data_IF_888774220032
#
_entry.id   IF_888774220032
#
_cell.length_a   1.000
_cell.length_b   1.000
_cell.length_c   1.000
_cell.angle_alpha   90.00
_cell.angle_beta   90.00
_cell.angle_gamma   90.00
#
_symmetry.space_group_name_H-M   'P 1'
#
loop_
_entity.id
_entity.type
_entity.pdbx_description
1 polymer ?
#
# COMPACT_ATOMS: atom_id res chain seq x y z
N UNK A 1 15.07 13.75 -8.79
CA UNK A 1 13.26 14.26 -8.91
C UNK A 1 12.20 14.16 -7.65
N UNK A 2 11.75 15.68 -8.34
CA UNK A 2 11.07 16.11 -7.25
C UNK A 2 10.07 15.51 -6.98
N UNK A 3 9.44 15.60 -5.54
CA UNK A 3 8.00 14.62 -5.05
C UNK A 3 7.03 15.29 -6.14
N UNK A 4 7.00 16.83 -6.62
CA UNK A 4 5.71 16.54 -7.63
C UNK A 4 5.53 15.62 -9.25
N UNK A 5 7.24 15.51 -9.48
CA UNK A 5 7.44 14.88 -10.63
C UNK A 5 7.22 13.32 -10.45
N UNK A 6 7.64 12.73 -9.43
CA UNK A 6 7.57 11.61 -9.12
C UNK A 6 5.91 10.99 -8.49
N UNK A 7 5.04 12.00 -8.30
CA UNK A 7 3.48 11.64 -8.15
C UNK A 7 3.12 11.84 -9.62
N UNK A 8 3.52 12.81 -10.60
CA UNK A 8 2.81 12.41 -12.08
C UNK A 8 3.35 11.29 -13.03
N UNK A 9 4.47 10.82 -12.60
CA UNK A 9 5.07 9.51 -13.39
C UNK A 9 4.31 8.71 -12.63
N UNK A 10 3.77 8.39 -11.81
CA UNK A 10 2.98 7.20 -11.04
C UNK A 10 1.52 7.02 -11.71
N UNK A 11 1.13 8.64 -11.37
CA UNK A 11 -0.33 9.40 -12.32
C UNK A 11 -0.15 8.47 -13.18
N UNK A 12 0.98 8.65 -14.59
CA UNK A 12 0.73 8.41 -15.99
C UNK A 12 0.91 6.82 -16.25
N UNK A 13 1.23 6.10 -15.38
CA UNK A 13 1.50 4.74 -15.53
C UNK A 13 0.07 4.32 -14.94
N UNK A 14 -0.41 5.20 -13.73
CA UNK A 14 -1.71 4.10 -13.50
C UNK A 14 -2.86 4.38 -14.44
N UNK A 15 -2.81 5.51 -14.86
CA UNK A 15 -3.86 5.86 -15.97
C UNK A 15 -3.80 5.11 -17.23
N UNK A 16 -2.45 4.61 -17.74
CA UNK A 16 -2.63 3.86 -18.28
C UNK A 16 -2.83 2.11 -18.54
N UNK A 17 -2.68 1.77 -16.87
CA UNK A 17 -3.19 0.80 -16.46
C UNK A 17 -4.48 0.64 -16.42
N UNK A 18 -5.36 1.68 -15.99
CA UNK A 18 -6.70 1.61 -15.96
C UNK A 18 -7.25 2.36 -16.94
N UNK A 19 -7.06 2.64 -18.49
CA UNK A 19 -6.96 2.89 -19.82
C UNK A 19 -6.64 1.41 -20.67
N UNK A 20 -5.56 0.52 -20.03
CA UNK A 20 -5.99 -1.10 -20.41
C UNK A 20 -4.84 -0.85 -21.77
N UNK A 21 -3.91 -0.13 -21.27
CA UNK A 21 -2.67 0.62 -22.15
C UNK A 21 -1.33 -0.66 -22.15
N UNK A 22 -1.15 -1.29 -20.49
CA UNK A 22 -0.33 -1.98 -19.87
C UNK A 22 -1.52 -3.13 -19.14
N UNK A 23 -0.94 -4.07 -18.78
CA UNK A 23 -1.13 -5.08 -17.88
C UNK A 23 -0.38 -4.74 -16.28
N UNK A 24 -1.47 -5.41 -15.67
CA UNK A 24 -0.80 -5.56 -14.27
C UNK A 24 0.68 -5.72 -14.07
N UNK A 25 0.88 -6.83 -14.50
CA UNK A 25 2.59 -7.13 -14.48
C UNK A 25 2.93 -6.25 -14.52
N UNK A 26 2.77 -5.50 -15.58
CA UNK A 26 4.12 -4.15 -16.62
C UNK A 26 4.16 -2.77 -15.23
N UNK A 27 2.88 -2.72 -14.70
CA UNK A 27 2.65 -1.66 -14.27
C UNK A 27 3.42 -1.83 -12.84
N UNK A 28 3.66 -3.10 -12.38
CA UNK A 28 4.04 -3.16 -11.04
C UNK A 28 5.77 -3.53 -11.05
N UNK A 29 6.18 -3.99 -12.15
CA UNK A 29 6.95 -4.02 -12.53
C UNK A 29 7.91 -2.59 -12.94
N UNK A 30 7.09 -1.79 -13.51
CA UNK A 30 7.62 -0.26 -13.55
C UNK A 30 7.71 0.48 -12.51
N UNK A 31 6.78 0.25 -11.02
CA UNK A 31 6.74 0.80 -9.76
C UNK A 31 8.10 0.13 -9.29
N UNK A 32 7.80 -1.49 -8.92
CA UNK A 32 8.91 -1.50 -8.80
C UNK A 32 10.59 -1.27 -9.21
N UNK A 33 10.74 -1.17 -10.00
CA UNK A 33 11.91 -0.62 -10.87
C UNK A 33 12.68 0.76 -10.36
N UNK A 34 11.58 1.43 -10.30
CA UNK A 34 11.77 2.92 -10.01
C UNK A 34 12.16 3.38 -8.83
N UNK A 35 13.54 3.39 -8.13
CA UNK A 35 13.84 4.08 -7.05
C UNK A 35 13.28 5.37 -6.20
N UNK A 36 12.95 6.21 -7.58
CA UNK A 36 12.11 7.45 -7.22
C UNK A 36 10.98 7.53 -6.44
N UNK A 37 10.00 6.61 -7.01
CA UNK A 37 9.09 6.56 -6.83
C UNK A 37 8.87 5.48 -5.46
N UNK A 38 9.74 4.63 -4.99
CA UNK A 38 9.74 3.95 -4.19
C UNK A 38 10.30 5.21 -2.61
N UNK A 39 11.32 6.02 -2.58
CA UNK A 39 11.64 6.69 -2.05
C UNK A 39 10.63 7.83 -1.93
N UNK A 40 9.92 8.20 -2.33
CA UNK A 40 8.79 8.92 -2.44
C UNK A 40 7.40 8.30 -1.21
N UNK A 41 7.13 7.24 -1.71
CA UNK A 41 6.51 6.67 -0.94
C UNK A 41 7.10 6.02 0.51
N UNK A 42 8.82 6.26 0.77
CA UNK A 42 9.66 6.54 1.92
C UNK A 42 8.90 7.36 2.32
N UNK A 43 9.08 8.98 1.81
CA UNK A 43 8.94 10.17 2.48
C UNK A 43 7.64 10.50 3.02
N UNK A 44 6.52 9.85 2.54
CA UNK A 44 5.27 9.88 2.66
C UNK A 44 4.96 9.07 4.01
N UNK A 45 5.33 8.01 3.98
CA UNK A 45 5.26 7.24 5.10
C UNK A 45 5.34 7.94 6.77
N UNK A 46 6.94 8.42 6.61
CA UNK A 46 7.69 8.33 7.56
C UNK A 46 7.22 10.15 8.30
N UNK A 47 6.89 11.08 6.71
CA UNK A 47 5.68 12.16 7.74
C UNK A 47 4.33 11.93 8.57
N UNK A 48 3.69 11.30 7.68
CA UNK A 48 2.14 10.38 8.44
C UNK A 48 2.73 10.00 9.25
N UNK A 49 3.73 8.61 9.65
CA UNK A 49 3.58 7.59 10.55
C UNK A 49 4.94 7.82 10.69
N UNK A 50 5.75 8.70 11.79
CA UNK A 50 6.82 8.48 12.32
C UNK A 50 7.64 7.54 12.47
N UNK A 51 8.27 6.66 11.95
CA UNK A 51 9.02 5.61 12.50
C UNK A 51 9.87 5.94 14.26
N UNK A 52 9.71 4.54 15.06
CA UNK A 52 9.60 4.80 16.43
C UNK A 52 8.34 4.68 17.17
N UNK A 53 7.51 5.69 16.15
CA UNK A 53 5.74 6.01 17.18
C UNK A 53 5.42 4.77 16.12
N UNK A 54 5.70 4.81 15.33
CA UNK A 54 5.14 3.16 14.15
C UNK A 54 5.81 2.49 13.58
N UNK A 55 5.52 1.30 13.61
CA UNK A 55 6.23 0.11 13.17
C UNK A 55 5.69 -0.24 11.67
N UNK A 56 6.65 -0.41 10.44
CA UNK A 56 6.37 -0.59 9.41
C UNK A 56 6.30 -2.11 9.07
N UNK A 57 4.79 -2.45 8.46
CA UNK A 57 4.72 -4.10 8.28
C UNK A 57 4.47 -4.00 6.35
N UNK A 58 5.33 -4.92 5.92
CA UNK A 58 4.73 -4.56 4.07
C UNK A 58 4.40 -5.90 3.54
N UNK A 59 3.69 -6.10 2.79
CA UNK A 59 2.95 -6.90 1.94
C UNK A 59 3.21 -7.00 0.00
N UNK A 60 2.99 -8.27 -0.23
CA UNK A 60 2.90 -8.10 -1.29
C UNK A 60 4.18 -7.84 -2.63
N UNK A 61 4.23 -7.78 -3.70
CA UNK A 61 5.86 -7.64 -4.94
C UNK A 61 6.58 -5.81 -4.29
N UNK A 62 5.59 -5.53 -4.49
CA UNK A 62 6.46 -3.79 -4.18
C UNK A 62 6.94 -3.99 -2.97
N UNK A 63 5.57 -3.68 -1.71
CA UNK A 63 5.85 -3.83 -0.02
C UNK A 63 7.36 -4.19 -0.41
N UNK A 64 7.64 -5.94 -0.82
CA UNK A 64 8.95 -6.62 -0.48
C UNK A 64 9.93 -5.77 -1.59
N UNK A 65 9.46 -5.30 -2.60
CA UNK A 65 10.54 -3.99 -3.05
C UNK A 65 11.37 -3.09 -2.33
N UNK A 66 9.94 -2.33 -1.69
CA UNK A 66 10.44 -1.39 -0.77
C UNK A 66 11.47 -1.92 0.17
N UNK A 67 11.39 -2.82 0.62
CA UNK A 67 12.21 -3.60 1.72
C UNK A 67 13.45 -3.40 0.98
N UNK A 68 13.82 -4.60 -0.18
CA UNK A 68 14.84 -4.52 -0.70
C UNK A 68 15.78 -3.54 -1.28
N UNK A 69 14.96 -1.93 -1.06
CA UNK A 69 16.19 -1.28 -1.28
C UNK A 69 16.09 -0.13 -0.05
N UNK A 70 16.03 -1.34 0.98
CA UNK A 70 16.91 -0.38 2.13
C UNK A 70 16.15 0.53 2.86
N UNK A 71 14.84 0.20 2.61
CA UNK A 71 13.78 1.32 3.45
C UNK A 71 13.52 0.50 5.02
N UNK A 72 13.31 1.22 5.66
CA UNK A 72 13.01 0.81 6.78
C UNK A 72 11.93 0.34 6.96
N UNK A 73 11.71 -0.83 7.45
CA UNK A 73 10.68 -1.93 7.13
C UNK A 73 10.75 -3.22 8.82
N UNK A 74 9.65 -2.79 9.55
CA UNK A 74 9.89 -3.86 11.02
C UNK A 74 8.89 -5.54 10.61
N UNK A 75 8.32 -5.63 9.89
CA UNK A 75 7.50 -6.81 9.28
C UNK A 75 7.61 -7.02 8.16
N UNK A 76 7.87 -7.95 7.68
CA UNK A 76 7.56 -8.71 5.90
C UNK A 76 6.83 -9.88 6.23
N UNK A 77 5.29 -9.68 5.82
CA UNK A 77 4.01 -10.43 5.56
C UNK A 77 4.17 -10.87 4.12
N UNK A 78 3.52 -12.66 3.67
CA UNK A 78 3.54 -13.17 2.46
C UNK A 78 2.52 -12.75 2.16
N UNK A 79 2.62 -12.76 1.00
CA UNK A 79 1.44 -12.21 -0.10
C UNK A 79 -0.24 -13.14 -0.06
N UNK A 80 -0.85 -12.75 -0.86
CA UNK A 80 -2.01 -13.82 -1.45
C UNK A 80 -2.80 -13.84 0.11
N UNK A 81 -2.62 -13.31 1.03
CA UNK A 81 -3.80 -13.18 2.10
C UNK A 81 -5.14 -12.96 2.34
N UNK A 82 -5.68 -12.58 1.04
CA UNK A 82 -6.88 -12.18 0.28
C UNK A 82 -7.59 -13.37 0.31
N UNK A 83 -7.26 -14.38 -0.29
CA UNK A 83 -7.39 -15.72 -0.33
C UNK A 83 -8.66 -16.04 1.24
N UNK A 84 -9.53 -16.55 0.43
CA UNK A 84 -10.62 -17.06 1.99
C UNK A 84 -9.90 -18.23 3.10
N UNK A 85 -10.26 -18.29 4.45
CA UNK A 85 -9.44 -18.92 5.01
C UNK A 85 -8.18 -18.92 5.81
N UNK A 86 -7.34 -17.30 4.81
CA UNK A 86 -6.01 -17.42 5.42
C UNK A 86 -6.03 -16.71 6.76
N UNK A 87 -5.26 -17.65 7.34
CA UNK A 87 -4.90 -17.18 8.67
C UNK A 87 -3.84 -17.01 9.20
N UNK A 88 -2.96 -15.77 9.52
CA UNK A 88 -1.82 -15.34 9.69
C UNK A 88 -1.38 -15.14 11.40
N UNK A 89 -0.72 -15.88 11.61
CA UNK A 89 0.04 -15.89 13.00
C UNK A 89 1.49 -14.92 13.35
N UNK A 90 1.29 -13.66 13.86
CA UNK A 90 2.11 -12.82 14.03
C UNK A 90 3.17 -13.25 15.67
N UNK A 91 2.90 -14.05 16.58
CA UNK A 91 2.86 -14.08 17.72
C UNK A 91 4.32 -13.75 18.17
N UNK A 92 5.22 -14.47 17.14
CA UNK A 92 6.67 -14.55 17.33
C UNK A 92 7.24 -13.13 17.09
N UNK A 93 6.65 -12.80 16.62
CA UNK A 93 7.31 -11.21 15.88
C UNK A 93 6.95 -9.91 16.24
N UNK A 94 5.60 -9.98 16.90
CA UNK A 94 5.32 -8.95 17.19
C UNK A 94 4.65 -8.72 18.68
N UNK A 95 4.81 -7.55 19.49
CA UNK A 95 4.59 -6.75 20.70
C UNK A 95 3.25 -6.24 20.91
N UNK A 96 2.98 -6.89 22.07
CA UNK A 96 1.70 -6.20 22.97
C UNK A 96 1.93 -4.27 23.32
N UNK A 97 0.95 -3.71 22.24
CA UNK A 97 0.84 -2.31 22.67
C UNK A 97 1.81 -1.16 21.76
N UNK A 98 2.32 -2.18 20.69
CA UNK A 98 2.80 -1.62 19.15
C UNK A 98 1.43 -1.00 18.33
N UNK A 99 2.31 0.04 17.64
CA UNK A 99 1.16 0.54 15.94
C UNK A 99 1.87 0.43 14.99
N UNK A 100 1.49 -0.73 14.35
CA UNK A 100 1.74 -0.79 12.71
C UNK A 100 1.21 -0.13 11.34
N UNK A 101 1.43 0.30 11.06
CA UNK A 101 1.09 0.95 8.83
C UNK A 101 1.93 -0.35 8.22
N UNK A 102 0.31 -0.58 7.33
CA UNK A 102 0.29 -1.75 5.96
C UNK A 102 1.14 -1.03 5.12
N UNK A 103 2.75 -1.21 4.13
CA UNK A 103 2.78 -1.00 2.98
C UNK A 103 2.43 -1.93 2.11
N UNK A 104 1.55 -1.52 1.02
CA UNK A 104 0.92 -2.56 -0.15
C UNK A 104 0.70 -1.75 -1.12
N UNK A 105 0.82 -2.53 -2.17
CA UNK A 105 0.69 -2.41 -3.87
C UNK A 105 -0.75 -1.52 -3.99
N UNK A 106 -1.38 -2.28 -3.75
CA UNK A 106 -3.09 -1.76 -3.93
C UNK A 106 -3.79 -2.06 -2.49
N UNK A 107 -5.02 -1.40 -2.69
CA UNK A 107 -6.17 -1.81 -1.44
C UNK A 107 -7.40 -1.91 -2.46
N UNK A 108 -8.56 -2.77 -2.43
CA UNK A 108 -9.91 -2.97 -3.00
C UNK A 108 -11.07 -3.19 -2.11
N UNK A 109 -10.75 -3.98 -1.87
CA UNK A 109 -11.80 -4.34 -0.90
C UNK A 109 -11.47 -4.64 0.98
N UNK A 110 -9.88 -4.03 1.36
CA UNK A 110 -9.23 -4.38 2.01
C UNK A 110 -9.08 -5.81 2.87
N UNK A 111 -8.87 -6.80 2.64
CA UNK A 111 -9.10 -8.58 2.82
C UNK A 111 -7.47 -8.01 2.98
N UNK A 112 -6.54 -7.48 2.48
CA UNK A 112 -5.24 -8.34 3.41
C UNK A 112 -5.05 -7.36 4.34
N UNK A 113 -5.60 -6.20 4.37
CA UNK A 113 -5.65 -5.55 5.64
C UNK A 113 -6.11 -5.91 6.49
N UNK A 114 -7.49 -6.86 6.58
CA UNK A 114 -8.60 -7.38 7.42
C UNK A 114 -7.52 -8.66 8.06
N UNK A 115 -6.60 -9.17 7.10
CA UNK A 115 -6.02 -10.07 8.02
C UNK A 115 -4.72 -9.85 8.52
N UNK A 116 -4.13 -8.80 7.99
CA UNK A 116 -3.21 -8.54 8.86
C UNK A 116 -3.91 -7.64 10.12
N UNK A 117 -4.90 -6.53 10.16
CA UNK A 117 -5.34 -5.94 11.75
C UNK A 117 -5.23 -6.87 12.48
N UNK A 118 -6.64 -8.35 11.90
CA UNK A 118 -6.59 -9.51 13.08
C UNK A 118 -5.74 -9.95 13.09
N UNK A 119 -4.27 -10.81 12.86
CA UNK A 119 -3.02 -11.11 13.19
C UNK A 119 -2.56 -10.01 14.58
N UNK A 120 -2.62 -8.82 14.31
CA UNK A 120 -2.02 -7.69 15.00
C UNK A 120 -2.63 -7.75 15.73
N UNK A 121 -4.14 -7.74 16.29
CA UNK A 121 -5.03 -7.21 17.66
C UNK A 121 -5.01 -8.81 18.60
N UNK A 122 -4.81 -9.62 17.62
CA UNK A 122 -4.26 -11.02 18.30
C UNK A 122 -3.05 -10.86 19.05
N UNK A 123 -2.00 -10.00 18.62
CA UNK A 123 -0.91 -9.86 19.42
C UNK A 123 -0.81 -8.68 20.43
N UNK A 124 -2.32 -8.28 20.87
CA UNK A 124 -2.25 -6.83 21.85
C UNK A 124 -1.73 -5.37 20.41
N UNK A 125 -1.28 -5.71 19.83
CA UNK A 125 -0.92 -4.46 18.42
C UNK A 125 -2.01 -4.03 18.08
N UNK A 126 -1.71 -2.96 17.19
CA UNK A 126 -2.86 -2.51 16.52
C UNK A 126 -2.13 -2.28 15.04
N UNK A 127 -3.37 -1.83 13.85
CA UNK A 127 -3.00 -1.20 12.63
C UNK A 127 -3.51 0.07 12.75
N UNK A 128 -2.39 0.98 12.44
CA UNK A 128 -3.00 2.57 12.55
C UNK A 128 -3.04 3.00 11.29
N UNK A 129 -2.79 2.50 10.02
CA UNK A 129 -3.24 2.89 8.60
C UNK A 129 -2.53 2.06 7.73
N UNK A 130 -2.78 2.14 6.22
CA UNK A 130 -2.23 1.49 5.35
C UNK A 130 -1.88 2.76 4.15
N UNK A 131 -0.87 2.43 3.43
CA UNK A 131 -0.29 3.39 2.57
C UNK A 131 -0.05 2.16 0.93
N UNK A 132 -1.10 2.70 0.02
CA UNK A 132 -0.77 1.79 -1.11
C UNK A 132 -0.40 3.13 -2.52
N UNK A 133 0.00 2.59 -3.48
CA UNK A 133 -0.29 2.89 -4.66
C UNK A 133 -1.40 3.47 -5.40
N UNK A 134 -1.99 2.15 -5.80
CA UNK A 134 -3.53 2.09 -6.29
C UNK A 134 -4.08 1.93 -5.15
N UNK A 135 -5.37 3.23 -5.26
CA UNK A 135 -6.97 2.55 -4.64
C UNK A 135 -8.14 2.32 -5.42
N UNK A 136 -8.65 1.18 -5.35
CA UNK A 136 -9.48 1.03 -5.94
C UNK A 136 -11.25 0.85 -5.74
N UNK A 137 -10.91 0.97 -4.26
CA UNK A 137 -12.20 0.88 -3.46
C UNK A 137 -13.05 2.00 -3.49
N UNK A 138 -14.61 1.74 -3.59
CA UNK A 138 -15.44 2.46 -3.73
C UNK A 138 -15.82 3.51 -2.88
N UNK A 139 -15.82 3.25 -1.75
CA UNK A 139 -15.69 3.91 -0.55
C UNK A 139 -14.55 4.23 -0.18
N UNK A 140 -13.85 5.89 -0.37
CA UNK A 140 -12.85 6.17 0.47
C UNK A 140 -12.79 5.72 2.26
N UNK A 141 -11.90 5.35 2.12
CA UNK A 141 -11.53 4.75 3.96
C UNK A 141 -10.64 5.78 4.00
N UNK A 142 -10.74 6.61 5.50
CA UNK A 142 -10.12 7.71 5.98
C UNK A 142 -8.69 7.09 6.41
N UNK A 143 -8.36 5.74 6.63
CA UNK A 143 -6.97 5.19 7.16
C UNK A 143 -5.88 4.89 6.18
N UNK A 144 -6.86 4.90 4.94
CA UNK A 144 -5.91 4.25 3.44
C UNK A 144 -5.46 6.00 2.81
N UNK A 145 -4.19 5.86 2.90
CA UNK A 145 -3.53 6.79 1.91
C UNK A 145 -3.38 6.15 0.64
N UNK A 146 -3.46 6.97 -0.82
CA UNK A 146 -2.86 6.41 -1.60
C UNK A 146 -2.30 7.04 -2.94
N UNK A 147 -1.42 6.87 -3.81
CA UNK A 147 -0.84 7.97 -4.50
C UNK A 147 -1.74 8.32 -5.87
N UNK A 148 -2.39 6.97 -6.06
CA UNK A 148 -3.95 7.65 -7.26
C UNK A 148 -5.20 6.60 -6.49
N UNK A 149 -6.09 7.52 -6.59
CA UNK A 149 -7.24 6.33 -6.28
C UNK A 149 -8.09 6.37 -7.42
N UNK A 150 -8.59 5.42 -8.20
CA UNK A 150 -9.66 5.22 -8.99
C UNK A 150 -10.89 6.11 -8.97
N UNK A 151 -11.61 5.93 -8.05
CA UNK A 151 -12.60 6.96 -7.85
C UNK A 151 -13.00 8.31 -7.78
N UNK A 152 -11.58 8.62 -7.80
CA UNK A 152 -11.52 10.66 -7.63
C UNK A 152 -11.41 10.56 -8.73
N UNK A 153 -10.98 9.91 -9.97
CA UNK A 153 -10.85 10.27 -10.89
C UNK A 153 -12.62 9.47 -12.07
N UNK A 154 -12.50 8.54 -11.46
CA UNK A 154 -13.94 7.91 -12.68
C UNK A 154 -15.18 7.38 -11.39
N UNK A 155 -16.35 8.00 -12.10
CA UNK A 155 -17.41 6.94 -11.48
C UNK A 155 -17.34 5.21 -11.25
N UNK A 156 -19.22 4.81 -10.85
CA UNK A 156 -18.59 3.64 -10.49
C UNK A 156 -19.46 2.91 -12.18
N UNK A 157 -19.32 3.44 -13.05
CA UNK A 157 -20.19 2.96 -14.44
C UNK A 157 -18.69 3.10 -15.16
N UNK A 158 -17.39 3.80 -14.69
CA UNK A 158 -16.10 3.89 -15.55
C UNK A 158 -15.74 4.77 -16.73
N UNK A 159 -17.25 6.31 -16.50
CA UNK A 159 -16.73 7.27 -16.95
C UNK A 159 -15.84 8.32 -15.76
N UNK A 160 -15.40 8.84 -16.68
CA UNK A 160 -14.00 9.59 -16.29
C UNK A 160 -14.69 11.13 -15.79
N UNK A 161 -14.64 11.51 -14.63
CA UNK A 161 -15.25 12.55 -13.67
C UNK A 161 -14.41 14.25 -13.98
N UNK A 162 -15.43 15.28 -14.48
CA UNK A 162 -15.11 16.17 -14.72
C UNK A 162 -14.63 17.06 -14.11
N UNK A 163 -13.82 17.60 -13.59
CA UNK A 163 -12.67 18.04 -13.03
C UNK A 163 -13.13 19.95 -13.32
#
# INVERSE_FOLDING_TARGET
>A
MSYNVAVAKVNELLEKFVGGEIFFDQLDDSIRASKEILTMLDHDVNIRYPHGKYRYVVTGKTGIAYFNYGFTTDLIVPGGLRKSNTRLDLSEYVKAGENYVLIDDSYFMGRTEAVIRKALNECGASLAGTLVFYDGCVEKRPWVTSMYRYYDNYDVLGNRLEK
#
